data_IF_071834860885
#
_entry.id   IF_071834860885
#
_cell.length_a   1.000
_cell.length_b   1.000
_cell.length_c   1.000
_cell.angle_alpha   90.00
_cell.angle_beta   90.00
_cell.angle_gamma   90.00
#
_symmetry.space_group_name_H-M   'P 1'
#
loop_
_entity.id
_entity.type
_entity.pdbx_description
1 polymer ?
#
# COMPACT_ATOMS: atom_id res chain seq x y z
N UNK A 1 16.17 -15.67 8.40
CA UNK A 1 14.74 -15.19 8.99
C UNK A 1 15.37 -13.77 8.23
N UNK A 2 13.69 -13.43 8.16
CA UNK A 2 13.30 -12.50 7.18
C UNK A 2 13.14 -11.26 8.04
N UNK A 3 13.24 -9.91 7.16
CA UNK A 3 13.36 -8.96 7.42
C UNK A 3 12.51 -8.66 9.19
N UNK A 4 12.29 -9.66 9.68
CA UNK A 4 11.15 -8.80 10.54
C UNK A 4 11.85 -8.12 11.94
N UNK A 5 12.31 -7.26 11.41
CA UNK A 5 12.81 -6.49 12.37
C UNK A 5 12.81 -5.56 12.88
N UNK A 6 12.88 -4.75 13.91
CA UNK A 6 11.97 -3.47 14.28
C UNK A 6 10.89 -2.90 13.68
N UNK A 7 9.57 -2.73 13.86
CA UNK A 7 9.20 -2.27 12.97
C UNK A 7 9.47 -0.34 13.01
N UNK A 8 9.20 0.02 11.79
CA UNK A 8 9.67 1.80 11.56
C UNK A 8 8.39 2.27 10.99
N UNK A 9 8.57 3.85 11.09
CA UNK A 9 7.42 4.72 10.76
C UNK A 9 7.56 4.58 9.03
N UNK A 10 6.62 5.07 8.47
CA UNK A 10 6.56 5.13 7.40
C UNK A 10 7.60 6.45 6.52
N UNK A 11 8.69 6.41 5.40
CA UNK A 11 9.08 7.64 5.12
C UNK A 11 8.16 8.71 4.35
N UNK A 12 8.71 9.43 4.12
CA UNK A 12 7.56 10.98 3.56
C UNK A 12 7.04 10.06 2.31
N UNK A 13 8.18 9.55 1.10
CA UNK A 13 7.23 8.88 0.07
C UNK A 13 6.58 8.24 0.31
N UNK A 14 6.81 7.32 1.24
CA UNK A 14 6.32 6.00 1.15
C UNK A 14 4.40 6.21 2.04
N UNK A 15 4.62 7.45 3.20
CA UNK A 15 3.13 8.05 3.25
C UNK A 15 2.67 9.06 2.25
N UNK A 16 2.96 9.46 1.58
CA UNK A 16 2.47 10.49 -0.09
C UNK A 16 1.87 9.03 -0.76
N UNK A 17 2.17 8.20 -1.34
CA UNK A 17 2.09 6.83 -2.26
C UNK A 17 0.93 6.55 -1.42
N UNK A 18 1.00 5.84 -0.54
CA UNK A 18 -0.38 5.20 0.18
C UNK A 18 -1.56 6.34 0.32
N UNK A 19 -1.26 7.19 0.88
CA UNK A 19 -2.98 8.67 0.96
C UNK A 19 -2.85 8.73 -0.15
N UNK A 20 -2.05 8.72 -1.32
CA UNK A 20 -2.60 8.87 -2.70
C UNK A 20 -3.38 7.27 -3.66
N UNK A 21 -2.97 6.39 -2.70
CA UNK A 21 -3.84 5.45 -3.53
C UNK A 21 -5.37 5.06 -2.76
N UNK A 22 -5.07 5.59 -1.62
CA UNK A 22 -6.39 5.59 -0.44
C UNK A 22 -7.11 6.64 -0.95
N UNK A 23 -6.64 7.72 -1.61
CA UNK A 23 -8.10 8.93 -2.46
C UNK A 23 -8.14 8.15 -4.12
N UNK A 24 -7.13 7.48 -4.52
CA UNK A 24 -6.93 7.52 -5.96
C UNK A 24 -7.08 6.33 -6.79
N UNK A 25 -6.75 5.30 -6.10
CA UNK A 25 -6.63 4.17 -5.96
C UNK A 25 -7.82 3.41 -6.55
N UNK A 26 -8.15 2.46 -7.98
CA UNK A 26 -9.07 2.40 -8.21
C UNK A 26 -9.43 0.74 -7.42
N UNK A 27 -10.62 0.63 -7.19
CA UNK A 27 -11.24 -0.46 -6.34
C UNK A 27 -11.77 -1.79 -7.54
N UNK A 28 -10.52 -2.68 -7.23
CA UNK A 28 -11.69 -3.51 -7.94
C UNK A 28 -13.18 -4.23 -8.28
N UNK A 29 -13.23 -4.17 -6.58
CA UNK A 29 -14.87 -4.48 -7.27
C UNK A 29 -15.99 -3.36 -6.71
N UNK A 30 -17.14 -3.63 -7.21
CA UNK A 30 -18.19 -2.73 -7.29
C UNK A 30 -18.57 -2.24 -6.32
N UNK A 31 -18.89 -1.24 -5.21
CA UNK A 31 -19.25 -1.02 -4.17
C UNK A 31 -20.07 0.58 -4.75
N UNK A 32 -21.00 0.67 -3.88
CA UNK A 32 -21.98 2.29 -4.05
C UNK A 32 -21.08 3.22 -3.41
N UNK A 33 -21.07 4.82 -3.95
CA UNK A 33 -20.10 5.72 -3.55
C UNK A 33 -20.08 5.84 -2.51
N UNK A 34 -21.06 5.75 -1.26
CA UNK A 34 -21.20 6.52 -0.19
C UNK A 34 -20.35 5.16 0.76
N UNK A 35 -20.49 4.06 -0.01
CA UNK A 35 -19.84 2.79 0.94
C UNK A 35 -18.49 2.94 1.00
N UNK A 36 -17.81 3.32 -0.56
CA UNK A 36 -16.62 3.41 -0.80
C UNK A 36 -16.02 4.99 -0.19
N UNK A 37 -16.59 5.60 -0.43
CA UNK A 37 -16.29 7.17 0.39
C UNK A 37 -15.86 6.49 1.73
N UNK A 38 -17.32 5.68 2.86
CA UNK A 38 -16.75 5.66 3.50
C UNK A 38 -15.87 4.87 4.42
N UNK A 39 -15.51 3.91 3.63
CA UNK A 39 -14.35 2.77 3.46
C UNK A 39 -12.69 3.75 3.59
N UNK A 40 -12.79 4.06 2.39
CA UNK A 40 -11.48 4.87 2.43
C UNK A 40 -11.29 6.18 3.67
N UNK A 41 -12.08 6.58 4.12
CA UNK A 41 -11.89 7.83 5.19
C UNK A 41 -11.46 6.98 6.52
N UNK A 42 -12.18 5.51 6.76
CA UNK A 42 -11.36 5.23 7.43
C UNK A 42 -10.06 4.39 7.59
N UNK A 43 -10.19 4.24 6.33
CA UNK A 43 -8.18 3.50 6.21
C UNK A 43 -7.63 4.47 6.00
N UNK A 44 -7.93 6.15 5.83
CA UNK A 44 -7.22 7.27 5.94
C UNK A 44 -6.64 7.26 7.40
N UNK A 45 -8.02 7.41 8.12
CA UNK A 45 -7.51 7.78 9.73
C UNK A 45 -6.62 6.57 9.84
N UNK A 46 -6.31 5.44 9.17
CA UNK A 46 -5.20 4.35 10.26
C UNK A 46 -3.88 4.85 9.56
N UNK A 47 -3.66 5.56 8.79
CA UNK A 47 -2.48 5.87 8.03
C UNK A 47 -1.31 6.28 9.24
N UNK A 48 -1.63 7.00 10.22
CA UNK A 48 -0.80 7.48 11.26
C UNK A 48 -0.13 6.94 12.32
N UNK A 49 -1.03 5.59 12.41
CA UNK A 49 -0.12 4.40 13.34
C UNK A 49 0.29 3.49 12.51
N UNK A 50 0.07 3.57 11.12
CA UNK A 50 0.79 2.49 10.18
C UNK A 50 2.44 2.51 10.66
N UNK A 51 3.02 1.19 10.81
CA UNK A 51 4.53 0.94 10.61
C UNK A 51 4.83 0.14 9.76
N UNK A 52 6.04 -0.01 9.61
CA UNK A 52 6.23 -0.67 7.95
C UNK A 52 7.03 -1.96 8.55
N UNK A 53 6.77 -3.14 8.76
CA UNK A 53 6.75 -4.51 9.34
C UNK A 53 8.02 -5.29 8.38
N UNK A 54 8.27 -5.27 7.20
CA UNK A 54 8.90 -5.83 5.85
C UNK A 54 9.20 -5.27 4.91
N UNK A 55 9.92 -5.70 4.25
CA UNK A 55 10.20 -5.44 2.76
C UNK A 55 10.68 -6.19 1.76
N UNK A 56 10.13 -6.05 0.58
CA UNK A 56 10.76 -7.03 -0.51
C UNK A 56 11.85 -7.75 -0.28
N UNK A 57 12.08 -9.06 -0.12
CA UNK A 57 13.54 -9.79 -0.28
C UNK A 57 14.11 -9.76 -1.76
N UNK A 58 13.50 -9.18 -2.81
CA UNK A 58 13.89 -9.08 -3.76
C UNK A 58 14.84 -8.16 -4.37
N UNK A 59 15.10 -7.07 -2.95
CA UNK A 59 15.62 -5.61 -3.73
C UNK A 59 15.61 -5.02 -4.65
N UNK A 60 14.74 -5.32 -5.58
CA UNK A 60 14.68 -4.22 -6.68
C UNK A 60 12.93 -3.78 -6.91
N UNK A 61 12.79 -3.74 -5.81
CA UNK A 61 11.23 -3.01 -5.69
C UNK A 61 10.94 -2.68 -4.25
N UNK A 62 10.11 -1.14 -4.07
CA UNK A 62 9.71 -0.78 -2.88
C UNK A 62 8.76 -1.47 -2.40
N UNK A 63 8.29 -2.69 -2.17
CA UNK A 63 7.14 -3.51 -1.95
C UNK A 63 7.66 -3.14 -0.08
N UNK A 64 6.18 -2.95 0.80
CA UNK A 64 6.39 -2.87 2.29
C UNK A 64 4.98 -3.48 2.75
N UNK A 65 5.59 -4.18 3.62
CA UNK A 65 4.73 -5.12 4.85
C UNK A 65 4.04 -4.04 5.70
N UNK A 66 2.56 -3.52 5.79
CA UNK A 66 2.10 -2.61 6.85
C UNK A 66 1.89 -3.63 7.82
N UNK A 67 1.03 -2.83 8.75
CA UNK A 67 0.67 -3.20 10.18
C UNK A 67 0.53 -2.04 11.27
N UNK A 68 0.63 -2.12 12.22
CA UNK A 68 0.71 -1.26 13.36
C UNK A 68 1.46 -1.64 14.84
N UNK A 69 1.87 -1.20 15.50
CA UNK A 69 2.88 -1.15 16.57
C UNK A 69 2.79 -2.60 17.43
N UNK A 70 1.68 -3.62 17.50
CA UNK A 70 1.44 -4.82 18.09
C UNK A 70 2.19 -5.93 16.67
N UNK A 71 2.21 -5.54 15.40
CA UNK A 71 2.46 -6.79 14.00
C UNK A 71 2.22 -6.34 13.24
N UNK A 72 2.50 -6.48 11.95
CA UNK A 72 2.25 -6.93 10.51
C UNK A 72 0.60 -7.44 10.39
N UNK A 73 -0.52 -6.77 9.67
CA UNK A 73 -1.78 -7.10 9.54
C UNK A 73 -1.19 -8.42 8.04
N UNK A 74 -2.23 -9.64 8.91
CA UNK A 74 -2.01 -10.73 8.47
C UNK A 74 -3.51 -11.07 7.30
N UNK A 75 -3.00 -11.65 5.96
CA UNK A 75 -3.89 -11.83 5.08
C UNK A 75 -5.01 -12.62 5.55
N UNK A 76 -5.79 -11.89 5.94
CA UNK A 76 -7.16 -12.87 7.00
C UNK A 76 -8.12 -12.03 6.50
N UNK A 77 -9.28 -13.12 6.28
CA UNK A 77 -10.84 -12.35 5.94
C UNK A 77 -11.17 -11.31 4.90
N UNK A 78 -11.92 -10.54 4.58
CA UNK A 78 -12.27 -10.23 3.14
C UNK A 78 -10.64 -9.04 2.63
N UNK A 79 -11.09 -9.44 1.82
CA UNK A 79 -9.68 -8.09 0.94
C UNK A 79 -10.28 -7.16 0.21
N UNK A 80 -10.10 -6.25 0.44
CA UNK A 80 -9.52 -4.89 -0.89
C UNK A 80 -8.23 -5.01 -1.45
N UNK A 81 -8.17 -4.40 -3.06
CA UNK A 81 -6.76 -4.46 -3.84
C UNK A 81 -7.87 -2.98 -4.12
N UNK A 82 -6.69 -1.93 -4.15
CA UNK A 82 -6.45 -0.84 -4.74
C UNK A 82 -5.92 -0.58 -5.44
N UNK A 83 -5.68 -0.12 -7.27
CA UNK A 83 -4.95 -0.47 -7.84
C UNK A 83 -4.54 0.90 -8.85
N UNK A 84 -3.63 1.12 -8.68
CA UNK A 84 -3.03 2.18 -9.94
C UNK A 84 -1.89 2.15 -10.95
N UNK A 85 -1.66 2.53 -11.81
CA UNK A 85 -0.21 2.29 -12.49
C UNK A 85 -0.07 2.85 -14.10
N UNK A 86 1.31 2.79 -14.06
CA UNK A 86 1.60 3.56 -15.81
C UNK A 86 2.07 2.01 -16.51
N UNK A 87 2.77 2.58 -17.58
CA UNK A 87 3.27 1.56 -18.42
C UNK A 87 4.58 0.74 -17.94
N UNK A 88 4.97 1.61 -16.63
CA UNK A 88 5.99 1.19 -16.39
C UNK A 88 6.39 0.01 -14.96
N UNK A 89 5.33 0.43 -13.94
CA UNK A 89 5.20 -0.38 -13.19
C UNK A 89 3.29 -0.42 -12.63
N UNK A 90 3.29 -1.47 -11.60
CA UNK A 90 1.57 -1.27 -11.02
C UNK A 90 1.20 -0.77 -9.52
N UNK A 91 0.45 -0.20 -9.36
CA UNK A 91 0.71 0.21 -7.68
C UNK A 91 -0.71 -1.06 -7.40
N UNK A 92 -0.49 -1.37 -5.69
CA UNK A 92 -1.44 -2.01 -4.90
C UNK A 92 -1.24 -1.89 -4.16
N UNK A 93 -2.28 -1.52 -3.45
CA UNK A 93 -2.55 -1.56 -2.04
C UNK A 93 -3.74 -2.76 -1.49
N UNK A 94 -3.06 -3.46 -0.70
CA UNK A 94 -3.72 -4.30 0.14
C UNK A 94 -4.64 -4.32 1.28
N UNK A 95 -5.73 -4.41 1.45
CA UNK A 95 -6.51 -3.31 3.00
C UNK A 95 -6.98 -5.33 3.06
N UNK A 96 -6.53 -5.67 3.97
CA UNK A 96 -6.99 -7.51 4.87
C UNK A 96 -7.83 -6.84 6.07
N UNK A 97 -9.10 -7.39 5.85
CA UNK A 97 -10.13 -7.18 7.34
C UNK A 97 -9.92 -5.69 7.71
N UNK A 98 -10.26 -5.13 6.84
CA UNK A 98 -10.29 -3.65 6.92
C UNK A 98 -9.29 -3.18 7.42
N UNK A 99 -8.02 -4.02 7.65
CA UNK A 99 -6.78 -2.95 8.20
C UNK A 99 -5.68 -2.89 6.43
N UNK A 100 -5.25 -1.87 6.83
CA UNK A 100 -4.05 -1.36 5.69
C UNK A 100 -2.91 -2.68 5.64
N UNK A 101 -2.37 -3.22 4.94
CA UNK A 101 -1.43 -4.90 5.27
C UNK A 101 -0.28 -4.94 4.16
N UNK A 102 -0.45 -3.74 2.56
CA UNK A 102 0.27 -4.20 2.01
C UNK A 102 0.93 -3.06 0.99
N UNK A 103 1.30 -2.32 0.58
CA UNK A 103 1.76 -1.24 -0.43
C UNK A 103 2.59 -2.00 -1.25
N UNK A 104 2.12 -2.31 -2.93
CA UNK A 104 3.00 -3.11 -3.24
C UNK A 104 3.04 -2.57 -4.47
N UNK A 105 4.67 -2.47 -5.23
CA UNK A 105 4.90 -2.10 -6.82
C UNK A 105 5.42 -2.90 -7.24
N UNK A 106 4.76 -3.64 -8.08
CA UNK A 106 4.78 -4.40 -9.15
C UNK A 106 5.55 -4.09 -10.79
N UNK A 107 7.05 -3.89 -10.93
CA UNK A 107 7.52 -3.69 -12.40
C UNK A 107 6.80 -4.55 -13.60
N UNK A 108 6.52 -3.60 -14.50
CA UNK A 108 5.90 -4.24 -15.55
C UNK A 108 7.29 -5.06 -16.46
N UNK A 109 8.25 -4.22 -16.49
CA UNK A 109 9.50 -5.21 -16.98
C UNK A 109 10.46 -5.40 -15.89
N UNK A 110 11.97 -5.42 -16.45
CA UNK A 110 12.84 -5.90 -15.37
C UNK A 110 13.74 -4.93 -14.71
N UNK A 111 12.72 -3.80 -14.36
CA UNK A 111 13.19 -2.51 -14.37
C UNK A 111 12.94 -2.45 -12.61
N UNK A 112 14.56 -2.38 -11.94
CA UNK A 112 14.62 -1.74 -10.48
C UNK A 112 14.06 -0.82 -10.33
N UNK A 113 13.01 -0.75 -9.12
CA UNK A 113 11.91 0.71 -8.36
C UNK A 113 12.89 0.77 -6.84
N UNK A 114 14.23 0.83 -6.60
CA UNK A 114 14.57 1.29 -5.45
C UNK A 114 13.61 2.06 -4.57
N UNK A 115 12.70 3.19 -4.75
CA UNK A 115 11.80 3.68 -4.19
C UNK A 115 10.69 3.74 -4.95
N UNK A 116 9.53 4.14 -4.23
CA UNK A 116 8.05 4.45 -4.79
C UNK A 116 8.16 5.78 -5.52
N UNK A 117 7.61 6.16 -6.70
CA UNK A 117 7.20 7.21 -7.12
C UNK A 117 6.87 8.29 -6.47
N UNK A 118 7.95 9.37 -7.12
CA UNK A 118 6.41 10.97 -6.64
C UNK A 118 5.13 10.92 -6.63
N UNK A 119 4.88 11.25 -5.88
CA UNK A 119 2.80 10.90 -6.45
C UNK A 119 2.51 11.79 -7.72
N UNK A 120 3.29 12.92 -7.95
CA UNK A 120 3.18 13.50 -9.12
C UNK A 120 3.41 13.40 -10.19
N UNK A 121 3.91 12.22 -10.38
CA UNK A 121 3.76 10.96 -11.76
C UNK A 121 2.74 9.98 -12.03
N UNK A 122 2.13 10.03 -10.76
CA UNK A 122 0.99 9.10 -10.71
C UNK A 122 -0.19 9.86 -11.23
N UNK A 123 -0.38 9.46 -12.46
CA UNK A 123 -1.35 10.32 -13.70
C UNK A 123 -2.87 9.86 -12.74
N UNK A 124 -3.88 10.97 -12.83
CA UNK A 124 -5.11 10.33 -12.94
C UNK A 124 -5.96 10.90 -13.87
#
# INVERSE_FOLDING_TARGET
>A
MTGAGVPRALTARERDVLVWMLRHGCRGEAVAPDRDAADRRRWLAQVDAVRVHGTCACGACPTIDLGDDDGPVSAQGPRVVLEAGTDRFLLLLFVDDDRLSCLELAPVDDEAFPAFPPVATLAT
#
